data_IF_703515423072
#
_entry.id   IF_703515423072
#
_cell.length_a   1.000
_cell.length_b   1.000
_cell.length_c   1.000
_cell.angle_alpha   90.00
_cell.angle_beta   90.00
_cell.angle_gamma   90.00
#
_symmetry.space_group_name_H-M   'P 1'
#
loop_
_entity.id
_entity.type
_entity.pdbx_description
1 polymer ?
#
# COMPACT_ATOMS: atom_id res chain seq x y z
N UNK A 1 1.98 -1.05 -24.70
CA UNK A 1 2.80 -2.00 -23.88
C UNK A 1 3.23 -1.60 -22.54
N UNK A 2 1.97 -1.97 -21.53
CA UNK A 2 2.66 -1.15 -20.30
C UNK A 2 3.12 -1.76 -19.62
N UNK A 3 3.39 -3.30 -19.70
CA UNK A 3 4.33 -4.05 -18.69
C UNK A 3 5.91 -3.97 -18.56
N UNK A 4 6.61 -3.77 -20.11
CA UNK A 4 7.67 -3.52 -19.60
C UNK A 4 8.38 -2.53 -18.99
N UNK A 5 7.78 -1.04 -18.92
CA UNK A 5 7.84 0.00 -17.93
C UNK A 5 8.31 -0.53 -16.86
N UNK A 6 7.02 -1.26 -16.17
CA UNK A 6 7.09 -1.57 -14.94
C UNK A 6 8.11 -2.51 -13.98
N UNK A 7 8.39 -3.27 -15.09
CA UNK A 7 9.24 -4.27 -14.80
C UNK A 7 10.72 -4.16 -14.55
N UNK A 8 10.95 -3.08 -15.72
CA UNK A 8 12.22 -2.41 -15.70
C UNK A 8 12.15 -1.67 -14.41
N UNK A 9 11.32 -0.84 -14.28
CA UNK A 9 11.20 0.42 -13.38
C UNK A 9 10.53 -0.30 -11.49
N UNK A 10 10.72 -1.50 -11.88
CA UNK A 10 10.58 -1.48 -10.39
C UNK A 10 11.26 -2.48 -9.75
N UNK A 11 12.34 -3.09 -10.82
CA UNK A 11 13.81 -3.56 -10.16
C UNK A 11 14.81 -2.53 -10.11
N UNK A 12 14.48 -1.31 -10.55
CA UNK A 12 15.19 -0.36 -10.35
C UNK A 12 14.93 0.72 -9.05
N UNK A 13 13.40 0.74 -9.10
CA UNK A 13 13.03 1.40 -7.71
C UNK A 13 13.10 0.52 -6.55
N UNK A 14 13.22 -0.92 -6.53
CA UNK A 14 13.59 -1.77 -5.57
C UNK A 14 14.51 -1.52 -5.00
N UNK A 15 15.84 -1.28 -5.82
CA UNK A 15 17.48 -1.06 -5.79
C UNK A 15 17.55 0.24 -5.04
N UNK A 16 17.10 0.92 -5.64
CA UNK A 16 17.16 2.68 -5.41
C UNK A 16 16.00 2.82 -4.22
N UNK A 17 14.95 2.68 -3.94
CA UNK A 17 14.19 3.25 -2.93
C UNK A 17 13.79 1.95 -1.82
N UNK A 18 13.69 0.78 -2.43
CA UNK A 18 13.68 -0.14 -1.38
C UNK A 18 11.89 -0.72 -1.78
N UNK A 19 11.54 -1.07 -0.73
CA UNK A 19 10.42 -1.44 -0.83
C UNK A 19 8.73 -0.71 -0.64
N UNK A 20 9.22 0.66 -0.24
CA UNK A 20 8.43 0.98 -0.12
C UNK A 20 8.07 2.23 -1.34
N UNK A 21 7.47 2.58 -2.24
CA UNK A 21 7.14 3.21 -3.58
C UNK A 21 6.16 4.49 -2.95
N UNK A 22 6.71 5.24 -1.73
CA UNK A 22 6.36 6.77 -1.26
C UNK A 22 7.26 7.52 -0.42
N UNK A 23 7.11 8.73 -0.49
CA UNK A 23 7.70 9.86 0.30
C UNK A 23 6.88 9.89 1.78
N UNK A 24 7.83 10.17 2.65
CA UNK A 24 7.17 10.87 3.82
C UNK A 24 8.23 12.05 4.32
N UNK A 25 7.21 12.93 5.09
CA UNK A 25 8.10 14.02 5.55
C UNK A 25 9.70 13.76 6.93
N UNK A 26 10.64 13.91 6.53
CA UNK A 26 11.60 13.75 7.10
C UNK A 26 12.02 14.60 8.42
N UNK A 27 12.39 14.12 9.60
CA UNK A 27 12.79 15.14 10.65
C UNK A 27 14.11 14.97 10.83
N UNK A 28 14.43 16.12 11.51
CA UNK A 28 16.39 16.02 11.94
C UNK A 28 16.69 14.77 12.59
N UNK A 29 17.62 14.59 12.45
CA UNK A 29 18.11 13.03 12.70
C UNK A 29 17.48 11.68 12.95
N UNK A 30 16.12 11.80 11.75
CA UNK A 30 15.36 10.57 10.96
C UNK A 30 16.38 10.12 9.89
N UNK A 31 16.48 8.56 9.64
CA UNK A 31 16.73 8.12 8.50
C UNK A 31 15.30 8.32 7.59
N UNK A 32 15.61 7.90 6.19
CA UNK A 32 14.57 7.99 5.08
C UNK A 32 13.69 6.44 5.65
N UNK A 33 14.26 5.50 5.90
CA UNK A 33 13.56 4.20 6.08
C UNK A 33 12.51 4.78 7.18
N UNK A 34 13.15 5.21 8.58
CA UNK A 34 12.38 5.70 9.84
C UNK A 34 10.93 6.34 9.25
N UNK A 35 11.48 7.35 8.98
CA UNK A 35 10.66 8.46 8.19
C UNK A 35 9.17 8.03 7.39
N UNK A 36 9.32 6.81 6.67
CA UNK A 36 8.36 6.62 5.66
C UNK A 36 7.55 5.13 6.73
N UNK A 37 8.49 4.42 7.74
CA UNK A 37 7.88 3.72 8.81
C UNK A 37 7.13 4.47 9.84
N UNK A 38 7.58 5.85 10.63
CA UNK A 38 6.42 6.35 11.05
C UNK A 38 5.28 7.28 10.08
N UNK A 39 5.75 7.36 9.24
CA UNK A 39 4.61 8.20 8.32
C UNK A 39 3.29 6.80 7.86
N UNK A 40 3.80 5.71 7.41
CA UNK A 40 2.97 3.98 7.65
C UNK A 40 2.19 4.13 9.45
N UNK A 41 2.89 4.05 10.40
CA UNK A 41 2.28 3.45 11.39
C UNK A 41 1.18 5.09 11.79
N UNK A 42 1.33 6.25 11.31
CA UNK A 42 0.45 7.28 11.87
C UNK A 42 -0.82 7.27 10.91
N UNK A 43 -0.42 6.49 9.62
CA UNK A 43 -1.81 6.25 9.24
C UNK A 43 -2.32 4.80 9.14
N UNK A 44 -2.04 4.03 10.22
CA UNK A 44 -3.04 2.86 10.79
C UNK A 44 -3.37 3.14 12.08
N UNK A 45 -3.06 4.32 12.67
CA UNK A 45 -3.37 5.04 13.64
C UNK A 45 -4.64 5.87 13.47
N UNK A 46 -4.43 6.44 12.24
CA UNK A 46 -5.34 7.69 11.92
C UNK A 46 -6.48 6.61 11.63
N UNK A 47 -6.56 5.73 10.66
CA UNK A 47 -7.77 4.99 9.98
C UNK A 47 -8.30 3.70 11.66
N UNK A 48 -7.60 4.21 12.76
CA UNK A 48 -8.38 3.16 13.80
C UNK A 48 -7.56 1.80 13.94
N UNK A 49 -6.59 1.31 12.80
CA UNK A 49 -6.93 -0.69 13.03
C UNK A 49 -6.53 -0.86 13.63
N UNK A 50 -6.90 -1.88 14.36
CA UNK A 50 -7.11 -2.87 15.71
C UNK A 50 -6.58 -4.10 14.80
N UNK A 51 -5.78 -4.74 16.21
CA UNK A 51 -5.45 -6.11 16.18
C UNK A 51 -6.48 -7.56 15.61
N UNK A 52 -6.43 -7.80 14.60
CA UNK A 52 -7.31 -9.06 13.83
C UNK A 52 -8.31 -8.34 12.76
N UNK A 53 -8.32 -7.30 12.45
CA UNK A 53 -9.02 -6.44 11.82
C UNK A 53 -8.59 -6.66 10.23
N UNK A 54 -9.01 -6.55 9.13
CA UNK A 54 -8.76 -6.82 7.90
C UNK A 54 -8.47 -5.57 7.26
N UNK A 55 -7.52 -5.20 6.45
CA UNK A 55 -7.31 -3.97 5.78
C UNK A 55 -6.74 -4.37 4.12
N UNK A 56 -7.49 -3.17 3.50
CA UNK A 56 -7.01 -3.21 2.22
C UNK A 56 -6.18 -2.20 1.82
N UNK A 57 -5.18 -2.60 1.35
CA UNK A 57 -4.27 -1.51 0.50
C UNK A 57 -4.20 -1.37 -1.02
N UNK A 58 -4.86 -0.29 -1.43
CA UNK A 58 -4.91 -0.27 -2.79
C UNK A 58 -3.82 0.61 -3.71
N UNK A 59 -3.42 0.13 -4.35
CA UNK A 59 -2.48 0.43 -5.31
C UNK A 59 -1.09 0.13 -4.66
N UNK A 60 -0.88 -0.79 -4.13
CA UNK A 60 0.18 -1.52 -2.76
C UNK A 60 1.20 -1.78 -3.79
N UNK A 61 1.59 -1.50 -4.74
CA UNK A 61 3.11 -1.94 -5.48
C UNK A 61 3.36 -2.89 -4.62
N UNK A 62 4.24 -3.47 -4.94
CA UNK A 62 5.49 -4.39 -3.90
C UNK A 62 5.09 -5.10 -2.40
N UNK A 63 4.30 -4.27 -1.99
CA UNK A 63 3.44 -3.95 -0.75
C UNK A 63 4.62 -3.91 1.08
N UNK A 64 5.44 -2.81 0.78
CA UNK A 64 6.32 -2.44 1.61
C UNK A 64 5.49 -2.30 2.64
N UNK A 65 4.39 -1.01 2.50
CA UNK A 65 3.65 -0.05 3.36
C UNK A 65 2.67 -1.16 3.86
N UNK A 66 2.09 -2.34 2.94
CA UNK A 66 1.42 -3.23 3.53
C UNK A 66 1.81 -4.01 4.71
N UNK A 67 3.32 -4.63 4.58
CA UNK A 67 4.04 -5.15 5.78
C UNK A 67 4.34 -4.70 6.76
N UNK A 68 4.30 -3.63 6.99
CA UNK A 68 5.11 -2.55 7.93
C UNK A 68 3.13 -2.36 8.45
N UNK A 69 2.46 -2.03 7.97
CA UNK A 69 1.07 -1.66 8.52
C UNK A 69 0.75 -3.13 9.32
N UNK A 70 0.89 -4.06 8.47
CA UNK A 70 0.24 -5.64 9.29
C UNK A 70 1.25 -5.98 10.50
N UNK A 71 2.13 -5.66 10.78
CA UNK A 71 3.27 -6.14 11.77
C UNK A 71 2.70 -4.87 12.61
N UNK A 72 2.73 -3.34 12.63
CA UNK A 72 2.95 -2.76 13.53
C UNK A 72 1.24 -2.93 14.06
N UNK A 73 0.35 -3.11 13.10
CA UNK A 73 -0.92 -3.20 13.79
C UNK A 73 -1.86 -4.54 14.36
N UNK A 74 -0.96 -5.48 14.27
CA UNK A 74 -1.46 -7.12 14.06
C UNK A 74 -2.58 -7.16 13.44
N UNK A 75 -2.97 -6.26 12.48
CA UNK A 75 -4.18 -6.76 11.19
C UNK A 75 -3.32 -7.65 10.24
N UNK A 76 -3.99 -8.24 8.92
CA UNK A 76 -4.42 -8.61 8.26
C UNK A 76 -4.69 -7.80 7.14
N UNK A 77 -3.50 -7.95 6.33
CA UNK A 77 -3.39 -6.83 5.18
C UNK A 77 -3.62 -7.26 3.67
N UNK A 78 -4.44 -6.84 2.97
CA UNK A 78 -4.43 -7.42 1.59
C UNK A 78 -4.16 -6.53 0.76
N UNK A 79 -2.95 -6.22 -0.55
CA UNK A 79 -2.79 -5.61 -1.61
C UNK A 79 -3.69 -5.86 -2.49
N UNK A 80 -4.15 -4.36 -3.22
CA UNK A 80 -4.72 -4.41 -4.66
C UNK A 80 -3.89 -3.97 -5.92
N UNK A 81 -3.48 -4.64 -6.82
CA UNK A 81 -2.52 -3.87 -7.65
C UNK A 81 -3.08 -4.39 -9.49
N UNK A 82 -3.04 -3.99 -10.12
CA UNK A 82 -3.04 -4.75 -11.21
C UNK A 82 -1.73 -5.24 -12.40
N UNK A 83 -0.56 -4.64 -11.39
CA UNK A 83 0.59 -5.15 -12.04
C UNK A 83 0.73 -6.95 -11.40
N UNK A 84 1.03 -7.68 -12.10
CA UNK A 84 1.19 -8.93 -12.13
C UNK A 84 2.98 -9.30 -11.66
N UNK A 85 3.56 -8.61 -12.07
CA UNK A 85 4.95 -8.36 -11.62
C UNK A 85 5.12 -8.07 -9.75
N UNK A 86 4.49 -6.94 -9.68
CA UNK A 86 4.63 -6.46 -8.76
C UNK A 86 3.83 -7.21 -7.29
N UNK A 87 3.08 -8.24 -8.13
CA UNK A 87 2.10 -9.47 -7.03
C UNK A 87 2.99 -9.76 -6.48
N UNK A 88 3.85 -10.92 -8.18
CA UNK A 88 4.70 -12.10 -8.49
C UNK A 88 5.39 -11.62 -6.64
N UNK A 89 6.20 -10.16 -7.08
CA UNK A 89 7.60 -9.86 -6.09
C UNK A 89 7.12 -9.77 -4.62
N UNK A 90 5.84 -9.09 -4.62
CA UNK A 90 5.23 -8.68 -3.26
C UNK A 90 4.93 -10.20 -2.10
N UNK A 91 4.50 -10.99 -3.18
CA UNK A 91 4.45 -12.34 -2.52
C UNK A 91 5.72 -13.12 -2.14
N UNK A 92 6.75 -12.88 -2.84
CA UNK A 92 8.25 -13.66 -2.54
C UNK A 92 8.16 -12.69 -1.04
N UNK A 93 8.72 -10.97 -1.35
CA UNK A 93 8.68 -10.46 -0.05
C UNK A 93 8.11 -10.62 1.03
N UNK A 94 6.64 -11.27 0.61
CA UNK A 94 5.93 -11.80 2.25
C UNK A 94 6.42 -13.07 3.08
N UNK A 95 6.84 -13.90 1.94
CA UNK A 95 7.42 -15.33 2.07
C UNK A 95 8.43 -15.43 3.02
N UNK A 96 9.72 -14.05 2.42
CA UNK A 96 10.87 -13.75 3.03
C UNK A 96 10.96 -13.26 4.54
N UNK A 97 9.59 -12.23 4.61
CA UNK A 97 9.53 -11.25 5.86
C UNK A 97 8.50 -12.30 6.54
N UNK A 98 8.24 -13.45 6.32
CA UNK A 98 7.59 -14.10 7.37
C UNK A 98 6.08 -13.71 7.50
N UNK A 99 5.29 -13.00 6.91
CA UNK A 99 3.85 -11.95 6.87
C UNK A 99 3.02 -12.84 5.89
N UNK A 100 3.38 -14.20 5.15
CA UNK A 100 2.37 -14.55 4.26
C UNK A 100 1.04 -15.01 4.68
N UNK A 101 0.84 -15.16 5.81
CA UNK A 101 -0.28 -15.95 6.78
C UNK A 101 -1.13 -14.44 6.69
N UNK A 102 -0.71 -13.58 6.65
CA UNK A 102 -1.28 -11.89 7.73
C UNK A 102 -1.27 -10.71 6.14
N UNK A 103 -0.43 -11.28 5.15
CA UNK A 103 -0.23 -9.99 4.25
C UNK A 103 -0.63 -11.23 2.43
N UNK A 104 -1.27 -10.35 2.31
CA UNK A 104 -2.02 -11.17 0.83
C UNK A 104 -2.37 -9.63 -0.52
N UNK A 105 -2.28 -10.76 -1.67
CA UNK A 105 -2.33 -9.92 -2.63
C UNK A 105 -3.48 -10.09 -4.16
N UNK A 106 -4.25 -9.55 -4.67
CA UNK A 106 -5.51 -9.77 -5.34
C UNK A 106 -5.37 -8.62 -6.57
N UNK A 107 -4.79 -9.54 -7.78
CA UNK A 107 -4.59 -8.67 -9.01
C UNK A 107 -6.06 -8.52 -9.70
N UNK A 108 -6.62 -7.15 -9.37
CA UNK A 108 -7.51 -6.58 -9.93
C UNK A 108 -7.19 -5.21 -10.65
N UNK A 109 -8.34 -4.91 -11.56
CA UNK A 109 -7.97 -3.34 -12.23
C UNK A 109 -9.14 -2.49 -11.16
N UNK A 110 -8.43 -0.96 -10.73
CA UNK A 110 -9.21 -0.42 -10.54
C UNK A 110 -9.78 0.81 -11.50
N UNK A 111 -10.52 0.70 -12.62
CA UNK A 111 -10.93 1.40 -13.81
C UNK A 111 -12.52 1.85 -13.20
N UNK A 112 -12.60 2.56 -12.36
CA UNK A 112 -14.01 3.50 -12.39
C UNK A 112 -13.44 5.14 -12.71
N UNK A 113 -13.17 5.42 -13.80
CA UNK A 113 -12.95 6.72 -14.05
C UNK A 113 -11.18 7.49 -14.46
N UNK A 114 -11.43 8.35 -14.81
CA UNK A 114 -9.67 8.72 -15.58
C UNK A 114 -8.96 8.88 -14.96
N UNK A 115 -7.74 8.10 -14.77
CA UNK A 115 -7.07 7.75 -14.00
C UNK A 115 -6.04 9.26 -14.26
N UNK A 116 -6.18 10.14 -12.97
CA UNK A 116 -5.10 11.49 -12.94
C UNK A 116 -5.75 12.60 -14.27
N UNK A 117 -6.21 13.31 -13.36
CA UNK A 117 -5.71 14.85 -13.61
C UNK A 117 -5.56 15.68 -12.46
N UNK A 118 -6.51 15.44 -10.74
CA UNK A 118 -6.18 15.84 -9.98
C UNK A 118 -6.18 15.27 -8.42
N UNK A 119 -5.30 15.85 -7.48
CA UNK A 119 -5.03 15.30 -5.96
C UNK A 119 -6.84 15.21 -5.81
N UNK A 120 -7.52 14.62 -5.26
CA UNK A 120 -8.88 14.75 -4.37
C UNK A 120 -8.80 14.43 -3.11
N UNK A 121 -9.08 15.87 -2.51
CA UNK A 121 -9.70 15.46 -0.84
C UNK A 121 -10.11 13.98 -0.49
N UNK A 122 -9.58 13.88 0.79
CA UNK A 122 -10.27 12.83 1.30
C UNK A 122 -11.62 12.50 1.76
N UNK A 123 -12.39 13.54 1.39
CA UNK A 123 -14.12 13.79 1.51
C UNK A 123 -14.36 13.34 0.10
N UNK A 124 -13.84 13.36 -0.86
CA UNK A 124 -14.47 12.95 -2.10
C UNK A 124 -14.10 11.40 -1.96
N UNK A 125 -13.27 11.14 -2.18
CA UNK A 125 -12.78 9.34 -1.87
C UNK A 125 -14.17 8.79 -0.91
N UNK A 126 -14.14 9.33 0.29
CA UNK A 126 -15.20 8.76 1.37
C UNK A 126 -16.68 8.82 1.06
N UNK A 127 -17.26 10.12 0.23
CA UNK A 127 -18.13 10.01 -0.47
C UNK A 127 -18.60 8.92 -1.81
N UNK A 128 -17.36 8.64 -3.06
CA UNK A 128 -17.34 7.72 -3.42
C UNK A 128 -17.54 6.22 -2.93
N UNK A 129 -16.76 5.91 -1.80
CA UNK A 129 -16.89 4.59 -0.97
C UNK A 129 -18.35 4.55 -0.67
N UNK A 130 -19.32 5.50 -0.35
CA UNK A 130 -20.58 5.71 0.09
C UNK A 130 -21.51 5.01 -0.80
N UNK A 131 -20.90 5.90 -2.17
CA UNK A 131 -22.00 5.66 -3.29
C UNK A 131 -22.24 4.28 -3.71
N UNK A 132 -20.74 3.79 -3.35
CA UNK A 132 -20.70 1.82 -4.06
C UNK A 132 -20.84 1.46 -2.84
N UNK A 133 -21.22 2.01 -1.65
CA UNK A 133 -22.11 0.64 -0.71
C UNK A 133 -21.41 0.76 0.28
N UNK A 134 -20.54 1.03 1.27
CA UNK A 134 -19.21 1.20 1.68
C UNK A 134 -19.90 1.67 3.03
N UNK A 135 -20.15 1.03 4.08
CA UNK A 135 -20.35 1.94 5.58
C UNK A 135 -18.96 2.53 5.66
N UNK A 136 -18.90 3.57 5.78
CA UNK A 136 -16.94 4.53 6.44
C UNK A 136 -17.64 5.44 7.62
N UNK A 137 -16.76 4.75 8.76
CA UNK A 137 -16.94 5.83 9.98
C UNK A 137 -15.78 6.06 10.21
N UNK A 138 -15.49 7.53 10.26
CA UNK A 138 -14.41 8.46 10.67
C UNK A 138 -14.54 8.42 12.14
#
# INVERSE_FOLDING_TARGET
>A
QVNKYYDLATSFYEYGWGESFHFAHRWKGESLRESIKRHEHFLALQLGVKPGQKVLDVGCGIGGPLREIARFSNSSVTGLNNNEYQITRGKELNRLAGVDKTCNFVKAEIEIGDGLPDIRLTSKCLEALKQAGFEVSI
#
